data_IF_256607094638
#
_entry.id   IF_256607094638
#
_cell.length_a   1.000
_cell.length_b   1.000
_cell.length_c   1.000
_cell.angle_alpha   90.00
_cell.angle_beta   90.00
_cell.angle_gamma   90.00
#
_symmetry.space_group_name_H-M   'P 1'
#
loop_
_entity.id
_entity.type
_entity.pdbx_description
1 polymer ?
#
# COMPACT_ATOMS: atom_id res chain seq x y z
N UNK A 1 -4.49 -12.88 3.76
CA UNK A 1 -3.40 -11.90 2.90
C UNK A 1 -4.07 -12.13 1.33
N UNK A 2 -4.33 -10.75 1.20
CA UNK A 2 -4.47 -10.23 -0.35
C UNK A 2 -3.61 -9.00 -0.91
N UNK A 3 -3.62 -9.50 -2.60
CA UNK A 3 -2.61 -7.93 -3.30
C UNK A 3 -3.50 -7.67 -3.95
N UNK A 4 -3.08 -6.38 -4.54
CA UNK A 4 -3.37 -5.63 -5.24
C UNK A 4 -2.38 -4.74 -6.20
N UNK A 5 -3.07 -4.34 -7.33
CA UNK A 5 -1.72 -3.57 -7.80
C UNK A 5 -2.88 -1.76 -8.47
N UNK A 6 -1.86 -1.25 -8.35
CA UNK A 6 -2.07 0.38 -8.53
C UNK A 6 -1.34 0.54 -9.59
N UNK A 7 -1.95 1.10 -10.79
CA UNK A 7 -0.98 1.22 -12.59
C UNK A 7 -1.17 3.24 -12.32
N UNK A 8 0.45 3.28 -11.42
CA UNK A 8 0.66 4.83 -11.43
C UNK A 8 2.19 4.64 -11.74
N UNK A 9 2.28 5.53 -12.60
CA UNK A 9 4.46 6.41 -12.44
C UNK A 9 4.68 7.05 -11.45
N UNK A 10 4.11 7.23 -10.41
CA UNK A 10 4.16 7.80 -9.09
C UNK A 10 4.34 6.96 -7.74
N UNK A 11 4.31 5.23 -8.01
CA UNK A 11 4.01 4.81 -6.70
C UNK A 11 5.10 4.97 -5.47
N UNK A 12 6.48 5.38 -5.68
CA UNK A 12 6.74 6.09 -5.01
C UNK A 12 7.15 7.04 -4.30
N UNK A 13 5.64 7.72 -4.82
CA UNK A 13 5.44 9.05 -4.10
C UNK A 13 3.81 8.54 -2.89
N UNK A 14 3.10 8.01 -3.63
CA UNK A 14 2.54 7.38 -2.71
C UNK A 14 2.72 6.22 -1.44
N UNK A 15 3.59 5.43 -1.44
CA UNK A 15 4.41 4.93 -0.30
C UNK A 15 4.94 5.90 0.61
N UNK A 16 5.53 6.91 -0.43
CA UNK A 16 6.25 7.81 1.15
C UNK A 16 5.14 8.60 2.00
N UNK A 17 3.85 8.83 1.25
CA UNK A 17 2.58 9.66 1.64
C UNK A 17 2.09 8.65 2.41
N UNK A 18 2.03 7.64 2.81
CA UNK A 18 1.27 6.52 3.05
C UNK A 18 2.28 6.11 4.61
N UNK A 19 3.91 5.70 4.46
CA UNK A 19 4.60 6.28 5.81
C UNK A 19 4.53 7.40 6.49
N UNK A 20 4.53 8.73 5.95
CA UNK A 20 4.80 9.76 6.39
C UNK A 20 2.72 10.09 7.20
N UNK A 21 2.17 9.58 6.89
CA UNK A 21 0.63 9.85 7.59
C UNK A 21 0.65 8.61 8.46
N UNK A 22 1.13 7.33 8.52
CA UNK A 22 1.14 6.22 9.20
C UNK A 22 2.59 6.02 10.46
N UNK A 23 3.66 7.02 10.18
CA UNK A 23 4.84 6.99 11.38
C UNK A 23 4.44 7.28 12.55
N UNK A 24 2.97 7.47 13.25
CA UNK A 24 2.73 7.59 14.62
C UNK A 24 2.04 6.36 14.82
N UNK A 25 1.38 5.75 13.95
CA UNK A 25 0.60 4.49 14.18
C UNK A 25 1.30 3.13 13.71
N UNK A 26 2.18 3.17 12.71
CA UNK A 26 2.46 2.05 12.34
C UNK A 26 4.13 2.02 12.83
N UNK A 27 4.80 0.83 12.80
CA UNK A 27 6.62 0.61 12.48
C UNK A 27 6.21 0.49 10.81
N UNK A 28 7.33 1.14 10.77
CA UNK A 28 7.47 1.42 9.14
C UNK A 28 8.81 0.93 8.90
N UNK A 29 9.26 -0.31 8.10
CA UNK A 29 10.24 -0.15 7.85
C UNK A 29 10.64 -0.50 6.05
N UNK A 30 11.81 -0.32 5.70
CA UNK A 30 12.40 -0.33 4.34
C UNK A 30 12.77 -1.40 3.97
N UNK A 31 12.45 -2.41 2.94
CA UNK A 31 13.51 -3.36 2.88
C UNK A 31 14.78 -3.00 1.41
N UNK A 32 15.98 -3.40 1.69
CA UNK A 32 16.58 -3.75 0.83
C UNK A 32 16.42 -3.16 -0.84
N UNK A 33 14.70 -4.29 -0.94
CA UNK A 33 14.80 -4.14 -3.04
C UNK A 33 13.83 -2.62 -2.56
N UNK A 34 13.60 -1.89 -1.81
CA UNK A 34 12.82 -0.91 -1.69
C UNK A 34 11.54 -0.86 -1.67
N UNK A 35 10.91 -2.40 -0.80
CA UNK A 35 9.49 -2.54 -0.32
C UNK A 35 9.54 -2.11 0.81
N UNK A 36 8.58 -0.96 1.55
CA UNK A 36 8.02 -1.12 2.19
C UNK A 36 6.74 -0.85 3.34
N UNK A 37 7.13 -2.12 4.52
CA UNK A 37 6.55 -2.99 4.99
C UNK A 37 6.00 -1.90 6.67
N UNK A 38 4.49 -2.47 6.68
CA UNK A 38 3.77 -1.34 7.51
C UNK A 38 3.37 -2.31 9.02
N UNK A 39 3.86 -2.61 10.15
CA UNK A 39 2.98 -3.09 10.48
C UNK A 39 2.33 -2.14 11.82
N UNK A 40 0.99 -2.34 12.25
CA UNK A 40 0.44 -1.91 12.97
C UNK A 40 0.61 -2.63 14.02
N UNK A 41 -0.05 -1.85 15.42
CA UNK A 41 0.27 -2.36 16.88
C UNK A 41 -0.77 -3.49 17.29
N UNK A 42 -1.87 -3.19 16.16
CA UNK A 42 -3.02 -4.59 16.31
C UNK A 42 -3.02 -5.71 15.67
N UNK A 43 -1.57 -5.95 15.44
CA UNK A 43 -1.32 -7.05 14.39
C UNK A 43 -1.68 -6.73 13.14
N UNK A 44 -2.11 -6.07 12.29
CA UNK A 44 -2.16 -5.96 10.81
C UNK A 44 -1.30 -5.43 10.22
N UNK A 45 -1.01 -6.09 9.10
CA UNK A 45 0.30 -4.89 8.25
C UNK A 45 -0.22 -5.15 6.87
N UNK A 46 0.88 -4.32 5.98
CA UNK A 46 0.82 -4.23 4.73
C UNK A 46 2.28 -4.18 4.22
N UNK A 47 2.18 -4.59 2.89
CA UNK A 47 3.54 -4.14 2.25
C UNK A 47 3.56 -3.56 0.82
N UNK A 48 3.97 -2.86 0.53
CA UNK A 48 3.59 -1.66 -0.44
C UNK A 48 5.06 -2.06 -1.23
N UNK A 49 5.28 -2.35 -2.85
CA UNK A 49 6.03 -2.31 -3.71
C UNK A 49 5.95 -1.69 -4.65
N UNK A 50 7.18 -0.45 -4.89
CA UNK A 50 6.98 0.45 -5.42
C UNK A 50 7.44 -0.08 -7.09
N UNK A 51 7.05 -0.12 -8.17
CA UNK A 51 7.89 -0.36 -9.52
C UNK A 51 7.41 0.88 -10.23
N UNK A 52 7.93 0.93 -11.56
CA UNK A 52 8.23 2.38 -12.32
C UNK A 52 6.90 2.45 -13.00
N UNK A 53 5.76 1.95 -12.86
CA UNK A 53 3.97 2.15 -13.57
C UNK A 53 3.51 1.28 -12.87
N UNK A 54 3.53 0.55 -11.84
CA UNK A 54 2.62 -0.01 -10.94
C UNK A 54 2.87 -0.14 -9.21
N UNK A 55 2.50 -0.17 -8.62
CA UNK A 55 2.12 -0.16 -7.21
C UNK A 55 1.79 -1.26 -6.59
N UNK A 56 2.28 -2.26 -5.67
CA UNK A 56 1.93 -3.99 -6.06
C UNK A 56 2.18 -3.43 -4.05
N UNK A 57 0.19 -4.00 -3.73
CA UNK A 57 -0.11 -3.70 -2.68
C UNK A 57 -0.25 -5.01 -1.90
N UNK A 58 0.15 -5.33 -0.81
CA UNK A 58 -0.04 -6.91 -0.38
C UNK A 58 -0.46 -5.81 1.44
N UNK A 59 -1.83 -7.35 1.79
CA UNK A 59 -2.29 -7.00 3.14
C UNK A 59 -2.80 -7.76 3.75
N UNK A 60 -2.23 -8.36 5.00
CA UNK A 60 -2.72 -9.35 6.14
C UNK A 60 -4.04 -9.51 5.59
N UNK A 61 -5.04 -8.72 5.61
CA UNK A 61 -6.44 -9.16 5.37
C UNK A 61 -6.64 -7.92 4.69
N UNK A 62 -8.61 -8.50 4.22
CA UNK A 62 -9.01 -8.09 3.12
C UNK A 62 -9.51 -6.45 4.27
N UNK A 63 -10.05 -6.48 5.02
CA UNK A 63 -10.26 -5.45 5.62
C UNK A 63 -9.25 -4.55 5.79
N UNK A 64 -8.18 -4.66 6.28
CA UNK A 64 -7.06 -3.72 6.19
C UNK A 64 -6.80 -3.59 4.53
N UNK A 65 -6.92 -4.40 3.57
CA UNK A 65 -6.93 -3.84 2.40
C UNK A 65 -7.62 -2.75 1.95
N UNK A 66 -8.97 -2.65 2.20
CA UNK A 66 -9.82 -1.72 2.00
C UNK A 66 -9.03 -0.45 2.85
N UNK A 67 -8.39 0.00 4.06
CA UNK A 67 -7.88 0.67 4.67
C UNK A 67 -6.77 1.14 3.98
N UNK A 68 -6.22 0.71 3.29
CA UNK A 68 -5.07 0.78 2.83
C UNK A 68 -5.18 1.44 0.87
N UNK A 69 -6.61 0.78 0.77
CA UNK A 69 -6.75 1.00 -0.79
C UNK A 69 -7.56 3.11 -0.75
N UNK A 70 -8.34 3.12 0.40
CA UNK A 70 -9.34 4.34 0.84
C UNK A 70 -8.02 5.06 0.95
N UNK A 71 -7.03 5.48 1.59
CA UNK A 71 -5.74 6.47 2.33
C UNK A 71 -5.15 6.22 0.31
N UNK A 72 -4.65 5.24 -0.32
CA UNK A 72 -3.86 5.60 -1.25
C UNK A 72 -4.68 6.08 -2.48
N UNK A 73 -6.20 5.75 -2.63
CA UNK A 73 -7.17 7.13 -3.81
C UNK A 73 -7.24 8.29 -2.87
N UNK A 74 -7.31 8.09 -1.93
CA UNK A 74 -7.24 9.64 -1.09
C UNK A 74 -6.72 10.52 -1.42
N UNK A 75 -5.15 9.98 -1.26
CA UNK A 75 -3.73 10.61 -2.00
C UNK A 75 -3.63 10.95 -3.20
N UNK A 76 -4.35 10.26 -4.39
CA UNK A 76 -4.25 10.22 -5.74
C UNK A 76 -5.53 10.27 -6.61
N UNK A 77 -6.21 11.16 -5.36
CA UNK A 77 -7.88 11.14 -5.85
C UNK A 77 -8.06 12.06 -7.33
N UNK A 78 -7.01 13.56 -6.94
CA UNK A 78 -7.21 14.24 -8.57
C UNK A 78 -6.57 13.67 -9.83
N UNK A 79 -5.81 12.01 -9.32
CA UNK A 79 -5.16 11.22 -10.60
C UNK A 79 -5.57 10.05 -10.86
N UNK A 80 -7.14 10.02 -10.56
CA UNK A 80 -7.69 8.88 -10.75
C UNK A 80 -7.27 7.58 -9.98
N UNK A 81 -6.60 7.54 -9.00
CA UNK A 81 -5.63 6.37 -8.49
C UNK A 81 -6.83 5.41 -8.15
N UNK A 82 -6.56 3.92 -8.65
CA UNK A 82 -7.72 2.98 -8.16
C UNK A 82 -6.90 1.59 -7.76
N UNK A 83 -7.00 1.13 -6.99
CA UNK A 83 -6.42 -0.44 -6.64
C UNK A 83 -7.49 -1.14 -6.92
N UNK A 84 -7.15 -2.14 -8.11
CA UNK A 84 -7.50 -3.24 -8.13
C UNK A 84 -6.80 -4.66 -7.05
N UNK A 85 -7.63 -5.24 -6.65
CA UNK A 85 -7.26 -6.36 -5.86
C UNK A 85 -7.22 -7.63 -6.55
N UNK A 86 -6.38 -8.48 -6.36
CA UNK A 86 -6.53 -9.92 -7.20
C UNK A 86 -7.44 -10.72 -6.52
N UNK A 87 -8.39 -11.34 -7.51
CA UNK A 87 -9.91 -12.32 -7.44
C UNK A 87 -9.01 -13.28 -7.72
N UNK A 88 -7.46 -13.65 -7.64
CA UNK A 88 -6.96 -15.14 -7.61
C UNK A 88 -6.92 -15.93 -6.40
N UNK A 89 -7.57 -16.81 -6.00
CA UNK A 89 -7.78 -17.47 -4.70
C UNK A 89 -6.38 -18.06 -4.23
N UNK A 90 -5.75 -17.56 -3.35
CA UNK A 90 -4.34 -18.02 -3.23
C UNK A 90 -4.56 -19.83 -2.60
#
# INVERSE_FOLDING_TARGET
MVSGVIRTPRAERYVKQLAGHWREKAEVTVDDDGATHFAMGSGASATLRPGAEVLVVESSSPEFGEVVQRHLERFGMREGLALEWDDSPA
#
